data_IF_304483787530
#
_entry.id   IF_304483787530
#
_cell.length_a   1.000
_cell.length_b   1.000
_cell.length_c   1.000
_cell.angle_alpha   90.00
_cell.angle_beta   90.00
_cell.angle_gamma   90.00
#
_symmetry.space_group_name_H-M   'P 1'
#
loop_
_entity.id
_entity.type
_entity.pdbx_description
1 polymer ?
#
# COMPACT_ATOMS: atom_id res chain seq x y z
N UNK A 1 14.65 -5.48 0.61
CA UNK A 1 13.67 -3.92 0.90
C UNK A 1 14.82 -2.59 0.59
N UNK A 2 16.09 -3.05 0.52
CA UNK A 2 17.08 -2.56 0.63
C UNK A 2 17.82 -2.15 -0.62
N UNK A 3 17.93 -3.14 -1.64
CA UNK A 3 18.01 -2.95 -3.03
C UNK A 3 16.96 -2.11 -3.91
N UNK A 4 15.59 -2.43 -3.42
CA UNK A 4 14.29 -1.49 -4.17
C UNK A 4 14.91 -0.12 -3.39
N UNK A 5 15.34 0.23 -2.33
CA UNK A 5 15.32 1.47 -1.48
C UNK A 5 16.60 2.52 -2.85
N UNK A 6 17.54 1.97 -3.37
CA UNK A 6 18.20 2.86 -4.20
C UNK A 6 17.39 2.76 -5.95
N UNK A 7 16.72 2.38 -6.20
CA UNK A 7 15.78 2.39 -7.67
C UNK A 7 14.79 3.66 -7.53
N UNK A 8 14.56 4.23 -6.33
CA UNK A 8 13.60 4.89 -5.75
C UNK A 8 14.46 6.97 -5.71
N UNK A 9 12.91 7.37 -6.50
CA UNK A 9 13.61 9.08 -6.38
C UNK A 9 13.86 9.45 -4.83
N UNK A 10 14.44 10.10 -4.82
CA UNK A 10 14.98 10.65 -3.29
C UNK A 10 14.24 10.91 -1.99
N UNK A 11 12.84 10.88 -2.44
CA UNK A 11 11.89 11.14 -1.35
C UNK A 11 11.32 10.17 -1.12
N UNK A 12 11.03 9.25 -1.78
CA UNK A 12 10.45 7.77 -1.36
C UNK A 12 12.45 6.80 -0.75
N UNK A 13 13.33 7.30 -1.03
CA UNK A 13 14.76 6.42 -0.77
C UNK A 13 14.72 6.87 0.98
N UNK A 14 14.49 8.23 1.21
CA UNK A 14 14.48 9.47 2.58
C UNK A 14 13.20 8.66 3.61
N UNK A 15 12.26 7.95 3.03
CA UNK A 15 11.07 7.45 3.55
C UNK A 15 11.60 6.35 4.34
N UNK A 16 12.08 5.55 3.27
CA UNK A 16 11.98 3.91 3.60
C UNK A 16 13.50 4.02 4.51
N UNK A 17 14.32 4.81 4.43
CA UNK A 17 15.49 5.06 5.44
C UNK A 17 15.15 5.08 6.81
N UNK A 18 14.60 6.18 6.86
CA UNK A 18 13.67 6.19 8.20
C UNK A 18 13.25 5.31 9.09
N UNK A 19 13.07 4.24 8.24
CA UNK A 19 12.03 3.31 8.42
C UNK A 19 10.53 3.60 8.59
N UNK A 20 9.43 2.23 8.11
CA UNK A 20 8.33 2.06 8.39
C UNK A 20 7.65 1.93 9.68
N UNK A 21 6.89 3.01 10.36
CA UNK A 21 6.32 3.12 11.70
C UNK A 21 5.02 1.94 11.61
N UNK A 22 4.70 1.18 12.48
CA UNK A 22 3.48 0.29 12.67
C UNK A 22 2.15 0.27 12.19
N UNK A 23 1.85 1.71 11.84
CA UNK A 23 0.51 1.60 10.91
C UNK A 23 0.75 1.63 9.37
N UNK A 24 1.63 1.99 8.82
CA UNK A 24 2.11 1.26 7.56
C UNK A 24 2.13 0.11 7.36
N UNK A 25 3.55 -0.88 8.33
CA UNK A 25 3.23 -2.49 8.61
C UNK A 25 1.72 -3.00 8.60
N UNK A 26 0.89 -2.62 9.23
CA UNK A 26 -0.45 -2.72 9.48
C UNK A 26 -1.11 -2.95 8.18
N UNK A 27 -0.80 -1.65 7.41
CA UNK A 27 -1.71 -1.84 6.01
C UNK A 27 -1.15 -2.67 5.08
N UNK A 28 0.08 -3.33 5.05
CA UNK A 28 0.48 -3.98 4.10
C UNK A 28 0.55 -5.38 4.69
N UNK A 29 0.42 -5.56 5.75
CA UNK A 29 -0.52 -7.18 6.52
C UNK A 29 -1.91 -7.17 5.93
N UNK A 30 -2.85 -6.33 6.25
CA UNK A 30 -4.20 -6.30 5.58
C UNK A 30 -3.88 -6.44 4.16
N UNK A 31 -3.25 -5.94 3.25
CA UNK A 31 -3.54 -6.09 2.02
C UNK A 31 -2.70 -7.33 1.09
N UNK A 32 -1.68 -8.29 2.05
CA UNK A 32 -1.04 -9.26 1.94
C UNK A 32 -2.27 -9.96 2.08
N UNK A 33 -3.23 -10.30 3.28
CA UNK A 33 -4.15 -10.96 3.56
C UNK A 33 -5.81 -10.77 2.39
N UNK A 34 -5.94 -9.60 1.96
CA UNK A 34 -6.79 -9.39 0.83
C UNK A 34 -6.28 -10.12 -0.59
N UNK A 35 -4.73 -10.15 -0.84
CA UNK A 35 -4.73 -10.71 -2.41
C UNK A 35 -4.17 -12.47 -1.92
N UNK A 36 -4.19 -12.73 -0.77
CA UNK A 36 -4.34 -14.53 -0.40
C UNK A 36 -5.32 -14.84 -0.17
N UNK A 37 -6.73 -14.17 -0.10
CA UNK A 37 -7.91 -14.41 0.12
C UNK A 37 -8.81 -14.20 -0.90
N UNK A 38 -8.01 -13.38 -2.07
CA UNK A 38 -8.36 -13.30 -3.55
C UNK A 38 -8.61 -14.90 -4.25
N UNK A 39 -9.95 -15.08 -5.11
CA UNK A 39 -9.73 -16.54 -6.04
C UNK A 39 -9.02 -15.39 -7.07
N UNK A 40 -8.49 -16.69 -7.91
CA UNK A 40 -7.36 -16.17 -9.04
C UNK A 40 -8.32 -15.69 -10.41
N UNK A 41 -7.75 -14.36 -10.44
CA UNK A 41 -8.25 -13.81 -11.55
C UNK A 41 -9.70 -12.31 -11.08
N UNK A 42 -9.81 -12.43 -9.99
CA UNK A 42 -11.03 -11.54 -9.16
C UNK A 42 -10.20 -10.62 -8.44
N UNK A 43 -10.71 -8.99 -8.56
CA UNK A 43 -10.00 -8.30 -7.59
C UNK A 43 -10.51 -8.01 -6.39
N UNK A 44 -9.46 -8.17 -5.62
CA UNK A 44 -9.28 -8.42 -3.90
C UNK A 44 -10.40 -7.51 -3.19
N UNK A 45 -10.37 -7.59 -1.99
CA UNK A 45 -11.47 -6.86 -0.97
C UNK A 45 -10.85 -5.43 -1.38
N UNK A 46 -11.80 -4.31 -1.13
CA UNK A 46 -10.71 -2.93 -0.83
C UNK A 46 -10.61 -2.56 0.06
N UNK A 47 -9.78 -2.35 0.44
CA UNK A 47 -8.99 -2.19 2.01
C UNK A 47 -8.86 -0.20 2.17
N UNK A 48 -9.82 0.02 2.99
CA UNK A 48 -10.16 1.11 3.33
C UNK A 48 -9.10 2.03 4.01
N UNK A 49 -8.12 2.99 3.94
CA UNK A 49 -6.95 3.40 4.32
C UNK A 49 -7.57 5.40 4.35
N UNK A 50 -6.89 5.47 5.61
CA UNK A 50 -6.97 7.34 5.75
C UNK A 50 -5.28 7.77 5.82
N UNK A 51 -4.40 6.66 5.40
CA UNK A 51 -2.85 7.14 5.30
C UNK A 51 -2.95 7.11 4.22
N UNK A 52 -3.13 8.22 3.53
CA UNK A 52 -2.44 9.42 2.28
C UNK A 52 -1.05 9.28 1.64
N UNK A 53 -0.20 9.37 2.90
CA UNK A 53 1.59 9.21 2.63
C UNK A 53 2.13 8.14 2.80
N UNK A 54 1.44 6.85 2.47
CA UNK A 54 2.06 5.97 2.27
C UNK A 54 2.70 5.62 0.85
N UNK A 55 3.80 4.73 0.56
CA UNK A 55 4.72 4.80 -0.77
C UNK A 55 3.54 3.86 -1.43
N UNK A 56 3.68 3.56 -2.17
CA UNK A 56 2.96 2.46 -3.48
C UNK A 56 4.48 1.49 -3.38
N UNK A 57 4.15 0.43 -2.38
CA UNK A 57 5.29 -0.28 -2.71
C UNK A 57 4.55 -1.56 -3.51
N UNK A 58 5.70 -2.44 -4.32
CA UNK A 58 5.41 -3.06 -5.29
C UNK A 58 4.39 -4.61 -5.04
N UNK A 59 4.86 -4.80 -3.47
CA UNK A 59 3.30 -5.62 -2.95
C UNK A 59 1.90 -5.71 -2.77
N UNK A 60 2.43 -4.39 -3.03
CA UNK A 60 0.57 -3.42 -3.23
C UNK A 60 0.08 -3.62 -4.73
N UNK A 61 0.77 -3.77 -5.75
CA UNK A 61 0.00 -4.10 -6.81
C UNK A 61 -1.14 -5.08 -7.37
N UNK A 62 -2.06 -4.88 -8.05
CA UNK A 62 -3.28 -5.47 -7.98
C UNK A 62 -4.28 -5.30 -6.84
N UNK A 63 -4.02 -4.59 -5.96
CA UNK A 63 -5.11 -4.51 -4.62
C UNK A 63 -5.56 -3.38 -5.32
N UNK A 64 -6.99 -3.14 -4.87
CA UNK A 64 -7.93 -2.04 -4.60
C UNK A 64 -7.34 -1.16 -3.53
N UNK A 65 -7.34 -0.21 -3.34
CA UNK A 65 -7.18 0.64 -2.09
C UNK A 65 -7.96 1.73 -1.71
N UNK A 66 -8.33 1.93 -0.75
CA UNK A 66 -10.04 2.68 -0.98
C UNK A 66 -9.30 3.94 0.21
N UNK A 67 -9.10 5.02 -0.65
CA UNK A 67 -8.05 5.95 -0.02
C UNK A 67 -8.66 7.46 0.43
N UNK A 68 -9.22 7.95 1.35
CA UNK A 68 -9.67 9.21 2.47
C UNK A 68 -9.46 10.24 1.88
N UNK A 69 -10.07 10.75 1.19
CA UNK A 69 -10.06 12.47 0.76
C UNK A 69 -10.82 13.21 1.78
N UNK A 70 -11.11 13.37 2.63
CA UNK A 70 -12.11 14.12 3.86
C UNK A 70 -13.33 14.02 3.74
N UNK A 71 -14.11 13.14 3.12
CA UNK A 71 -15.32 13.04 2.89
C UNK A 71 -15.88 11.88 2.76
N UNK A 72 -15.14 10.20 1.62
CA UNK A 72 -15.71 9.56 1.30
C UNK A 72 -13.94 8.74 0.97
N UNK A 73 -14.21 7.35 0.69
CA UNK A 73 -13.26 6.65 0.48
C UNK A 73 -13.46 6.34 -1.38
N UNK A 74 -12.22 7.19 -1.67
CA UNK A 74 -11.74 6.80 -3.07
C UNK A 74 -11.35 5.45 -3.83
N UNK A 75 -12.01 4.56 -4.48
CA UNK A 75 -11.19 3.18 -4.94
C UNK A 75 -10.61 3.70 -5.78
N UNK A 76 -9.23 3.35 -5.76
CA UNK A 76 -7.87 3.28 -6.39
C UNK A 76 -7.22 1.88 -6.80
N UNK A 77 -7.18 1.60 -7.83
CA UNK A 77 -6.26 0.45 -8.41
C UNK A 77 -4.94 0.80 -8.22
N UNK A 78 -4.31 -0.36 -7.89
CA UNK A 78 -2.79 0.02 -7.58
C UNK A 78 -1.89 -0.80 -8.48
#
# INVERSE_FOLDING_TARGET
SEQLSELYQCRARRRLSRGLKRKPLALIKKLRKAKKEAPPLEKPEVVKTHLRDMIIMPEMVGSIVGVYNGKTFTQVEV
#
